data_IF_160847329478
#
_entry.id   IF_160847329478
#
_cell.length_a   1.000
_cell.length_b   1.000
_cell.length_c   1.000
_cell.angle_alpha   90.00
_cell.angle_beta   90.00
_cell.angle_gamma   90.00
#
_symmetry.space_group_name_H-M   'P 1'
#
loop_
_entity.id
_entity.type
_entity.pdbx_description
1 polymer ?
#
# COMPACT_ATOMS: atom_id res chain seq x y z
N UNK A 1 -17.73 -1.15 7.41
CA UNK A 1 -16.95 -0.48 6.21
C UNK A 1 -17.89 -0.46 4.90
N UNK A 2 -18.11 -1.30 4.67
CA UNK A 2 -18.91 -1.22 3.41
C UNK A 2 -20.41 -0.62 3.28
N UNK A 3 -21.27 -1.07 4.62
CA UNK A 3 -22.23 -0.23 4.73
C UNK A 3 -21.38 1.79 5.06
N UNK A 4 -20.61 2.02 5.92
CA UNK A 4 -19.86 3.52 5.72
C UNK A 4 -19.73 4.45 4.27
N UNK A 5 -19.55 2.93 3.53
CA UNK A 5 -18.75 3.76 1.89
C UNK A 5 -20.07 4.41 1.35
N UNK A 6 -21.34 3.18 1.31
CA UNK A 6 -22.82 3.29 0.52
C UNK A 6 -23.77 4.92 1.25
N UNK A 7 -23.13 5.21 2.47
CA UNK A 7 -23.68 6.37 3.33
C UNK A 7 -23.03 7.21 3.11
N UNK A 8 -21.82 7.17 2.71
CA UNK A 8 -21.32 8.41 1.89
C UNK A 8 -21.16 8.95 0.88
N UNK A 9 -21.11 7.87 0.07
CA UNK A 9 -21.25 7.74 -1.27
C UNK A 9 -22.81 8.08 -1.84
N UNK A 10 -23.93 7.93 -1.17
CA UNK A 10 -24.92 8.40 -1.26
C UNK A 10 -25.50 10.10 -0.91
N UNK A 11 -24.23 10.72 -0.77
CA UNK A 11 -24.26 11.97 -0.16
C UNK A 11 -23.71 12.58 -1.65
N UNK A 12 -23.08 11.88 -2.29
CA UNK A 12 -22.38 12.49 -4.05
C UNK A 12 -22.67 11.72 -4.96
N UNK A 13 -22.60 12.43 -6.60
CA UNK A 13 -22.88 11.82 -7.99
C UNK A 13 -21.67 10.68 -7.86
N UNK A 14 -21.87 9.54 -7.83
CA UNK A 14 -20.61 8.64 -7.98
C UNK A 14 -21.42 7.37 -9.29
N UNK A 15 -20.55 6.35 -9.84
CA UNK A 15 -20.80 5.53 -10.49
C UNK A 15 -21.71 4.65 -10.06
N UNK A 16 -22.55 3.94 -10.70
CA UNK A 16 -23.62 2.90 -10.29
C UNK A 16 -22.71 1.23 -9.87
N UNK A 17 -21.82 1.37 -10.67
CA UNK A 17 -20.71 0.61 -10.99
C UNK A 17 -19.60 0.25 -9.99
N UNK A 18 -19.62 0.99 -8.93
CA UNK A 18 -18.59 0.76 -7.80
C UNK A 18 -19.38 -0.47 -6.82
N UNK A 19 -18.07 -1.38 -7.02
CA UNK A 19 -17.90 -2.47 -5.61
C UNK A 19 -17.65 -2.22 -4.27
N UNK A 20 -18.38 -2.06 -3.54
CA UNK A 20 -18.12 -1.71 -1.80
C UNK A 20 -17.60 -2.45 -1.21
N UNK A 21 -17.32 -3.70 -1.59
CA UNK A 21 -17.10 -4.61 -1.01
C UNK A 21 -15.74 -5.01 -1.16
N UNK A 22 -15.09 -4.68 -2.60
CA UNK A 22 -13.70 -4.14 -2.68
C UNK A 22 -13.00 -3.22 -2.36
N UNK A 23 -13.96 -1.93 -2.21
CA UNK A 23 -13.24 -0.94 -1.26
C UNK A 23 -13.54 -1.04 0.40
N UNK A 24 -14.31 -1.76 0.79
CA UNK A 24 -13.91 -1.71 2.42
C UNK A 24 -13.05 -2.97 2.52
N UNK A 25 -12.59 -3.69 1.44
CA UNK A 25 -11.44 -4.78 1.57
C UNK A 25 -10.02 -3.84 2.27
N UNK A 26 -9.88 -2.91 0.97
CA UNK A 26 -8.87 -1.69 0.97
C UNK A 26 -9.23 -0.68 2.22
N UNK A 27 -10.10 -0.65 3.01
CA UNK A 27 -9.88 0.18 3.92
C UNK A 27 -10.03 -0.35 5.30
N UNK A 28 -8.98 -1.65 5.49
CA UNK A 28 -8.75 -2.28 6.63
C UNK A 28 -8.43 -1.36 7.68
N UNK A 29 -9.17 -1.58 9.22
CA UNK A 29 -8.39 -0.59 10.18
C UNK A 29 -8.85 1.08 9.81
N UNK A 30 -9.63 1.22 8.99
CA UNK A 30 -10.05 2.84 8.58
C UNK A 30 -11.21 3.02 9.54
N UNK A 31 -11.05 4.32 10.07
CA UNK A 31 -12.11 4.48 11.24
C UNK A 31 -13.79 5.21 10.35
N UNK A 32 -14.65 5.73 10.54
CA UNK A 32 -15.97 6.22 9.36
C UNK A 32 -15.26 7.58 9.73
N UNK A 33 -14.40 8.06 10.18
CA UNK A 33 -13.84 9.47 10.02
C UNK A 33 -13.00 9.79 8.43
N UNK A 34 -12.28 8.56 8.74
CA UNK A 34 -11.13 7.77 7.81
C UNK A 34 -11.75 7.25 6.37
N UNK A 35 -13.23 7.39 6.38
CA UNK A 35 -13.93 6.51 5.07
C UNK A 35 -14.71 7.82 4.27
N UNK A 36 -15.42 8.54 5.49
CA UNK A 36 -15.55 9.86 5.19
C UNK A 36 -14.79 11.13 4.61
N UNK A 37 -13.45 10.83 5.01
CA UNK A 37 -12.29 11.66 4.34
C UNK A 37 -11.90 11.47 2.88
N UNK A 38 -11.85 9.93 2.95
CA UNK A 38 -11.41 9.50 1.80
C UNK A 38 -12.60 9.85 0.13
N UNK A 39 -13.92 9.42 0.52
CA UNK A 39 -14.54 10.08 -0.15
C UNK A 39 -14.44 11.80 -0.52
N UNK A 40 -14.33 12.38 0.30
CA UNK A 40 -14.66 13.59 0.36
C UNK A 40 -13.17 13.81 -0.41
N UNK A 41 -12.30 13.70 -0.32
CA UNK A 41 -10.90 13.65 -1.42
C UNK A 41 -11.72 12.74 -2.78
N UNK A 42 -11.90 11.82 -2.42
CA UNK A 42 -12.54 11.48 -4.11
C UNK A 42 -13.12 12.19 -4.98
N UNK A 43 -14.08 12.58 -4.43
CA UNK A 43 -14.95 13.96 -4.92
C UNK A 43 -13.97 15.18 -5.33
N UNK A 44 -13.34 15.28 -4.30
CA UNK A 44 -12.38 16.71 -5.09
C UNK A 44 -11.26 16.49 -5.97
N UNK A 45 -10.85 15.22 -6.28
CA UNK A 45 -9.92 15.04 -7.67
C UNK A 45 -11.22 14.66 -8.41
N UNK A 46 -12.48 14.18 -8.54
CA UNK A 46 -13.52 13.79 -9.58
C UNK A 46 -13.88 15.39 -9.88
N UNK A 47 -14.17 16.67 -9.16
CA UNK A 47 -14.03 18.03 -9.28
C UNK A 47 -12.89 18.30 -10.31
N UNK A 48 -11.81 18.79 -9.72
CA UNK A 48 -10.28 19.03 -10.03
C UNK A 48 -10.00 18.76 -11.89
N UNK A 49 -10.71 17.11 -12.14
CA UNK A 49 -10.69 16.65 -13.69
C UNK A 49 -12.23 16.57 -13.94
N UNK A 50 -13.19 17.46 -13.28
CA UNK A 50 -14.23 18.16 -14.18
C UNK A 50 -14.84 16.90 -14.96
N UNK A 51 -14.90 15.96 -14.03
CA UNK A 51 -15.85 14.65 -13.96
C UNK A 51 -17.15 15.07 -12.97
N UNK A 52 -18.14 14.77 -13.42
CA UNK A 52 -19.74 14.31 -13.38
C UNK A 52 -19.74 13.68 -11.95
N UNK A 53 -19.33 12.78 -11.87
CA UNK A 53 -19.62 10.91 -10.88
C UNK A 53 -18.32 10.95 -10.64
N UNK A 54 -18.09 10.26 -9.17
CA UNK A 54 -16.89 10.13 -8.85
C UNK A 54 -17.00 8.36 -8.98
N UNK A 55 -15.54 8.27 -9.86
CA UNK A 55 -15.18 6.82 -10.58
C UNK A 55 -14.56 6.43 -9.14
N UNK A 56 -14.07 4.41 -9.60
CA UNK A 56 -13.16 3.63 -8.86
C UNK A 56 -11.91 4.52 -8.92
N UNK A 57 -11.14 5.21 -10.13
CA UNK A 57 -10.22 5.18 -10.07
C UNK A 57 -10.00 6.90 -8.81
N UNK A 58 -11.41 7.62 -8.70
CA UNK A 58 -10.89 8.83 -7.66
C UNK A 58 -10.95 8.30 -6.43
N UNK A 59 -11.73 7.36 -6.08
CA UNK A 59 -11.89 6.50 -5.24
C UNK A 59 -9.89 5.90 -4.70
N UNK A 60 -9.65 5.03 -5.64
CA UNK A 60 -8.31 4.47 -5.47
C UNK A 60 -7.22 5.74 -5.00
N UNK A 61 -7.46 6.80 -6.10
CA UNK A 61 -6.14 8.10 -5.73
C UNK A 61 -6.59 8.39 -3.81
N UNK A 62 -7.82 8.45 -3.68
CA UNK A 62 -8.10 8.79 -2.54
C UNK A 62 -7.67 7.98 -1.99
N UNK A 63 -7.68 6.71 -1.60
CA UNK A 63 -7.08 6.15 -0.62
C UNK A 63 -5.64 6.18 -0.85
N UNK A 64 -5.12 5.90 -1.31
CA UNK A 64 -3.65 6.61 -1.64
C UNK A 64 -3.07 7.47 -1.18
N UNK A 65 -3.80 8.49 -1.41
CA UNK A 65 -3.19 9.91 -0.98
C UNK A 65 -3.41 10.12 0.60
N UNK A 66 -4.71 9.38 1.14
CA UNK A 66 -4.81 9.74 2.78
C UNK A 66 -3.93 8.07 3.05
N UNK A 67 -3.36 7.30 2.78
CA UNK A 67 -2.41 6.28 3.16
C UNK A 67 -1.34 6.61 3.50
N UNK A 68 -1.03 7.22 1.74
CA UNK A 68 0.66 7.04 1.49
C UNK A 68 0.91 8.76 1.11
N UNK A 69 0.14 9.55 0.70
CA UNK A 69 0.41 11.03 0.80
C UNK A 69 0.15 11.44 -0.51
N UNK A 70 0.34 12.94 -0.66
CA UNK A 70 0.62 13.32 -2.23
C UNK A 70 1.83 12.47 -3.34
N UNK A 71 1.53 12.47 -4.37
CA UNK A 71 2.54 12.07 -5.41
C UNK A 71 3.11 13.17 -5.40
N UNK A 72 4.70 12.77 -5.36
CA UNK A 72 5.97 13.87 -5.53
C UNK A 72 6.12 13.69 -6.43
N UNK A 73 6.53 14.48 -7.97
CA UNK A 73 7.77 14.59 -9.00
C UNK A 73 9.45 14.67 -9.07
N UNK A 74 9.33 13.55 -8.11
CA UNK A 74 10.96 13.02 -8.01
C UNK A 74 11.16 12.96 -9.69
N UNK A 75 12.36 13.26 -10.42
CA UNK A 75 12.94 13.05 -11.41
C UNK A 75 13.93 11.79 -11.26
N UNK A 76 13.15 10.54 -11.60
CA UNK A 76 14.40 9.30 -11.37
C UNK A 76 15.02 9.31 -12.92
N UNK A 77 16.06 9.02 -13.16
CA UNK A 77 17.09 8.43 -13.92
C UNK A 77 15.96 6.94 -14.65
N UNK A 78 16.51 6.70 -15.68
CA UNK A 78 15.98 5.07 -16.46
C UNK A 78 16.82 4.16 -15.48
N UNK A 79 18.05 4.09 -14.90
CA UNK A 79 18.20 3.28 -13.83
C UNK A 79 17.72 3.02 -12.79
N UNK A 80 17.33 4.28 -12.54
CA UNK A 80 17.06 4.26 -10.72
C UNK A 80 15.86 3.54 -10.70
N UNK A 81 14.63 4.02 -12.30
CA UNK A 81 13.38 3.52 -11.98
C UNK A 81 13.09 2.37 -11.66
N UNK A 82 14.70 1.77 -13.02
CA UNK A 82 14.98 -0.08 -12.56
C UNK A 82 15.05 -0.08 -11.99
N UNK A 83 15.95 -0.01 -11.10
CA UNK A 83 16.07 -0.41 -9.85
C UNK A 83 15.12 -0.53 -8.74
N UNK A 84 14.46 1.01 -8.59
CA UNK A 84 13.15 0.42 -8.12
C UNK A 84 12.38 -0.01 -8.12
N UNK A 85 11.82 -0.74 -9.56
CA UNK A 85 10.97 -1.24 -9.98
C UNK A 85 11.25 -3.01 -9.33
N UNK A 86 12.74 -3.35 -9.58
CA UNK A 86 13.11 -4.28 -9.39
C UNK A 86 12.81 -4.54 -7.48
N UNK A 87 13.39 -3.52 -6.61
CA UNK A 87 13.19 -3.45 -4.92
C UNK A 87 11.59 -3.91 -5.06
N UNK A 88 10.55 -3.00 -5.37
CA UNK A 88 9.68 -3.15 -4.96
C UNK A 88 8.80 -4.58 -5.33
N UNK A 89 9.07 -4.85 -6.63
CA UNK A 89 8.88 -6.46 -7.02
C UNK A 89 9.37 -7.19 -6.26
N UNK A 90 10.47 -7.38 -5.44
CA UNK A 90 10.70 -8.43 -4.54
C UNK A 90 9.90 -8.32 -2.79
N UNK A 91 9.50 -7.12 -2.98
CA UNK A 91 8.31 -6.92 -1.94
C UNK A 91 7.61 -8.00 -2.06
N UNK A 92 6.86 -7.28 -3.78
CA UNK A 92 5.49 -7.83 -4.13
C UNK A 92 5.71 -9.49 -3.93
N UNK A 93 6.72 -9.86 -4.44
CA UNK A 93 6.50 -11.48 -4.68
C UNK A 93 6.70 -11.93 -3.67
N UNK A 94 7.91 -11.33 -2.59
CA UNK A 94 7.53 -11.82 -1.77
C UNK A 94 6.19 -11.70 -0.50
N UNK A 95 5.60 -10.92 -0.46
CA UNK A 95 4.41 -10.63 0.47
C UNK A 95 2.96 -11.85 -0.87
N UNK A 96 3.24 -11.64 -1.86
CA UNK A 96 2.10 -12.71 -2.43
C UNK A 96 2.07 -13.96 -2.11
N UNK A 97 3.53 -14.41 -1.99
CA UNK A 97 3.95 -16.30 -1.92
C UNK A 97 3.99 -16.18 -0.60
N UNK A 98 4.92 -15.49 0.01
CA UNK A 98 5.25 -15.89 1.32
C UNK A 98 3.80 -15.36 2.92
N UNK A 99 3.28 -14.52 2.86
CA UNK A 99 2.63 -13.40 3.39
C UNK A 99 0.88 -14.59 3.53
N UNK A 100 0.76 -15.16 4.69
CA UNK A 100 -0.22 -16.05 5.15
C UNK A 100 -1.57 -15.11 5.22
N UNK A 101 -1.62 -14.61 5.64
CA UNK A 101 -2.93 -13.27 5.76
C UNK A 101 -3.47 -12.06 4.74
N UNK A 102 -1.79 -12.01 4.07
CA UNK A 102 -2.53 -10.15 3.45
C UNK A 102 -2.69 -10.82 2.18
N UNK A 103 -3.23 -9.59 1.51
CA UNK A 103 -3.85 -9.67 0.11
C UNK A 103 -2.75 -8.72 -0.31
N UNK A 104 -2.29 -8.55 -1.25
CA UNK A 104 -1.43 -7.78 -2.07
C UNK A 104 -2.10 -6.79 -3.07
N UNK A 105 -2.98 -5.55 -2.90
CA UNK A 105 -3.28 -4.39 -3.33
C UNK A 105 -2.50 -3.73 -4.59
N UNK A 106 -1.47 -3.23 -4.14
CA UNK A 106 -0.86 -2.04 -5.13
C UNK A 106 0.67 -2.68 -5.26
N UNK A 107 1.39 -2.50 -6.03
CA UNK A 107 3.00 -1.95 -6.28
C UNK A 107 2.69 -0.66 -7.03
N UNK A 108 4.11 -0.25 -7.15
CA UNK A 108 4.12 1.63 -7.53
C UNK A 108 5.59 1.71 -7.21
N UNK A 109 6.18 2.60 -8.88
CA UNK A 109 7.52 3.17 -8.62
C UNK A 109 7.01 4.67 -8.38
N UNK A 110 5.72 4.79 -8.14
CA UNK A 110 5.12 6.67 -8.25
C UNK A 110 5.76 7.16 -6.67
N UNK A 111 6.67 7.89 -6.80
CA UNK A 111 7.10 8.55 -5.42
C UNK A 111 5.87 9.16 -4.93
N UNK A 112 5.99 8.92 -3.77
CA UNK A 112 4.94 9.20 -2.34
C UNK A 112 5.52 9.99 -1.12
N UNK A 113 5.14 10.66 -0.44
CA UNK A 113 6.19 11.57 0.92
C UNK A 113 7.61 11.07 0.71
N UNK A 114 8.51 10.19 1.23
CA UNK A 114 9.86 9.74 1.62
C UNK A 114 10.17 8.51 0.76
N UNK A 115 8.94 7.66 -0.02
CA UNK A 115 9.42 6.69 -0.65
C UNK A 115 9.34 6.98 -1.90
N UNK A 116 10.45 6.31 -2.53
CA UNK A 116 10.79 6.04 -4.48
C UNK A 116 9.47 5.30 -5.03
N UNK A 117 9.14 4.06 -4.21
CA UNK A 117 7.96 3.35 -4.56
C UNK A 117 7.20 2.57 -3.36
N UNK A 118 6.34 1.59 -3.29
CA UNK A 118 5.52 1.27 -2.41
C UNK A 118 4.99 0.19 -2.92
N UNK A 119 5.31 -0.88 -2.20
CA UNK A 119 3.78 -2.49 -2.29
C UNK A 119 3.21 -1.94 -0.87
N UNK A 120 2.03 -2.31 -1.19
CA UNK A 120 0.64 -2.58 -0.74
C UNK A 120 0.03 -3.53 -0.66
N UNK A 121 0.17 -4.11 0.78
CA UNK A 121 -0.41 -5.34 1.14
C UNK A 121 -1.39 -5.02 2.91
N UNK A 122 -2.14 -5.53 3.02
CA UNK A 122 -3.20 -5.58 4.38
C UNK A 122 -3.58 -7.20 4.38
N UNK A 123 -4.22 -7.54 5.68
CA UNK A 123 -4.66 -8.61 5.79
C UNK A 123 -6.35 -8.77 5.55
N UNK A 124 -6.73 -9.73 5.13
CA UNK A 124 -8.40 -10.01 4.49
C UNK A 124 -8.81 -9.43 5.56
N UNK A 125 -8.76 -9.27 6.96
CA UNK A 125 -9.64 -8.97 7.49
C UNK A 125 -8.90 -8.43 8.91
N UNK A 126 -9.71 -7.64 10.22
CA UNK A 126 -9.18 -6.93 11.24
C UNK A 126 -8.11 -8.05 11.61
N UNK A 127 -6.91 -8.39 11.83
CA UNK A 127 -6.06 -9.14 12.83
C UNK A 127 -5.53 -8.07 13.78
N UNK A 128 -5.75 -8.50 15.13
CA UNK A 128 -5.44 -7.51 16.09
C UNK A 128 -4.10 -8.21 16.70
N UNK A 129 -3.68 -9.44 16.25
CA UNK A 129 -2.60 -10.10 17.21
C UNK A 129 -1.82 -11.10 15.92
N UNK A 130 -0.84 -10.86 16.50
CA UNK A 130 0.33 -11.64 15.24
C UNK A 130 0.92 -12.99 15.63
N UNK A 131 0.82 -14.11 14.80
CA UNK A 131 1.48 -15.42 15.04
C UNK A 131 2.91 -15.18 14.72
N UNK A 132 3.59 -16.14 14.77
CA UNK A 132 4.92 -16.22 14.66
C UNK A 132 4.96 -16.21 13.27
N UNK A 133 4.25 -17.06 12.57
CA UNK A 133 4.29 -17.36 11.21
C UNK A 133 4.05 -15.54 10.30
N UNK A 134 3.39 -15.10 10.64
CA UNK A 134 2.70 -13.88 10.41
C UNK A 134 3.93 -12.54 10.62
N UNK A 135 4.58 -13.05 11.35
CA UNK A 135 5.90 -12.01 11.61
C UNK A 135 6.94 -12.18 11.22
N UNK A 136 7.21 -13.45 10.75
CA UNK A 136 8.35 -13.91 10.12
C UNK A 136 7.90 -13.81 8.49
N UNK A 137 6.90 -13.76 7.75
CA UNK A 137 6.13 -13.49 6.74
C UNK A 137 6.84 -11.98 6.39
N UNK A 138 6.47 -11.01 7.45
CA UNK A 138 6.76 -9.73 7.24
C UNK A 138 7.83 -9.41 7.10
N UNK A 139 9.58 -10.18 8.22
CA UNK A 139 10.67 -9.97 7.81
C UNK A 139 10.82 -10.42 6.58
N UNK A 140 10.76 -11.53 5.89
CA UNK A 140 10.52 -11.69 4.78
C UNK A 140 10.46 -10.87 3.62
N UNK A 141 9.02 -10.41 4.00
CA UNK A 141 8.40 -9.36 2.82
C UNK A 141 9.78 -8.07 2.80
N UNK A 142 9.89 -7.78 4.22
CA UNK A 142 10.77 -6.48 4.30
C UNK A 142 12.08 -6.59 3.47
N UNK A 143 12.77 -8.01 3.68
CA UNK A 143 13.79 -8.01 3.08
C UNK A 143 13.76 -8.87 1.57
N UNK A 144 12.12 -8.42 1.08
CA UNK A 144 12.23 -8.55 -0.52
C UNK A 144 13.14 -7.95 -1.64
N UNK A 145 13.08 -6.29 -1.24
CA UNK A 145 13.80 -5.55 -2.18
C UNK A 145 15.11 -6.02 -1.77
N UNK A 146 15.53 -6.29 -0.75
CA UNK A 146 17.29 -6.40 -1.10
C UNK A 146 17.86 -7.53 -1.62
N UNK A 147 17.02 -8.60 -1.39
CA UNK A 147 16.88 -10.09 -2.27
C UNK A 147 16.85 -9.47 -3.90
N UNK A 148 15.68 -9.12 -4.19
CA UNK A 148 15.37 -8.85 -5.55
C UNK A 148 16.45 -7.60 -6.56
N UNK A 149 17.48 -6.72 -5.74
CA UNK A 149 18.23 -5.96 -5.91
C UNK A 149 19.56 -6.81 -5.79
N UNK A 150 19.98 -7.78 -4.99
CA UNK A 150 21.27 -8.34 -5.41
C UNK A 150 21.34 -9.56 -6.17
N UNK A 151 20.19 -10.39 -6.57
CA UNK A 151 19.73 -11.21 -7.62
C UNK A 151 19.91 -10.25 -9.01
N UNK A 152 19.38 -9.41 -9.13
CA UNK A 152 19.37 -8.68 -10.84
C UNK A 152 20.54 -7.69 -10.71
N UNK A 153 21.08 -6.76 -9.82
CA UNK A 153 22.34 -5.99 -10.18
C UNK A 153 23.64 -6.67 -9.64
N UNK A 154 24.11 -8.21 -8.53
CA UNK A 154 24.95 -7.71 -7.53
C UNK A 154 25.19 -7.02 -6.84
N UNK A 155 24.35 -6.22 -6.47
CA UNK A 155 24.87 -4.97 -5.86
C UNK A 155 23.37 -4.46 -5.23
N UNK A 156 23.65 -3.73 -4.26
CA UNK A 156 22.16 -2.75 -3.45
C UNK A 156 22.43 -1.27 -3.55
N UNK A 157 20.99 -0.61 -2.61
CA UNK A 157 21.23 0.67 -2.94
C UNK A 157 21.31 1.21 -1.44
N UNK A 158 20.89 2.17 -1.03
CA UNK A 158 20.87 2.71 -0.10
C UNK A 158 19.07 2.51 0.27
N UNK A 159 18.85 2.41 -0.75
CA UNK A 159 16.90 2.21 -0.49
C UNK A 159 16.69 0.82 0.35
N UNK A 160 17.57 -0.30 0.51
CA UNK A 160 17.62 -1.12 1.17
C UNK A 160 17.86 -1.21 3.11
N UNK A 161 17.86 0.43 3.42
CA UNK A 161 18.56 0.50 4.63
C UNK A 161 17.30 0.63 5.47
N UNK A 162 15.86 1.16 5.10
CA UNK A 162 14.71 1.40 6.28
C UNK A 162 14.25 -0.37 5.87
N UNK A 163 14.28 -1.47 5.19
CA UNK A 163 13.70 -2.50 4.97
C UNK A 163 14.86 -3.39 6.45
N UNK A 164 15.87 -3.45 6.10
CA UNK A 164 16.85 -4.15 7.04
C UNK A 164 16.37 -3.12 8.70
N UNK A 165 16.23 -2.09 9.06
CA UNK A 165 15.62 -1.46 10.17
C UNK A 165 14.45 -2.23 10.46
N UNK A 166 13.43 -2.28 9.69
CA UNK A 166 12.16 -2.92 9.78
C UNK A 166 12.39 -4.48 10.25
N UNK A 167 13.01 -5.36 9.20
CA UNK A 167 13.46 -6.63 9.41
C UNK A 167 14.20 -6.71 10.85
N UNK A 168 15.01 -6.11 11.11
CA UNK A 168 15.99 -6.45 12.16
C UNK A 168 14.68 -6.01 13.46
N UNK A 169 14.14 -4.70 13.98
CA UNK A 169 13.37 -4.54 14.88
C UNK A 169 12.18 -5.64 15.30
N UNK A 170 11.77 -6.57 13.87
CA UNK A 170 10.91 -7.49 13.99
C UNK A 170 11.19 -8.48 14.69
N UNK A 171 12.19 -8.76 13.75
CA UNK A 171 13.39 -10.26 14.26
C UNK A 171 13.85 -10.05 15.96
N UNK A 172 13.85 -9.20 16.61
CA UNK A 172 14.67 -8.66 17.61
C UNK A 172 13.59 -8.64 18.91
N UNK A 173 12.35 -8.46 18.33
CA UNK A 173 10.82 -8.39 18.81
C UNK A 173 10.92 -9.74 19.33
N UNK A 174 11.11 -10.78 18.20
CA UNK A 174 10.44 -12.46 17.89
C UNK A 174 11.30 -12.94 19.24
N UNK A 175 12.49 -12.42 19.49
CA UNK A 175 13.37 -13.33 20.31
C UNK A 175 13.54 -12.94 21.68
N UNK A 176 13.28 -11.42 21.86
CA UNK A 176 13.05 -10.29 23.24
C UNK A 176 11.87 -10.38 23.96
N UNK A 177 10.49 -10.29 23.32
CA UNK A 177 9.33 -10.11 23.68
C UNK A 177 8.50 -10.96 23.62
N UNK A 178 8.30 -12.13 22.26
CA UNK A 178 7.44 -13.41 21.94
C UNK A 178 7.86 -14.48 22.45
#
# INVERSE_FOLDING_TARGET
REKLFEFYLSKIKHEETLNMQKLARRAVWKSPADIENIVKEAALIAARYKREAVSLADLSEALDRVELGFKQHKKLTPEEKRRVAYHESGHLIAAYILHPTDDVFKASIISRRDALGVVFHQPREEIFTSSRERILANVKVALGGYSAEKLKFDSTSDGVAQDFRNAMFQAHNMVWRF
#
